data_IF_725212260027
#
_entry.id   IF_725212260027
#
_cell.length_a   1.000
_cell.length_b   1.000
_cell.length_c   1.000
_cell.angle_alpha   90.00
_cell.angle_beta   90.00
_cell.angle_gamma   90.00
#
_symmetry.space_group_name_H-M   'P 1'
#
loop_
_entity.id
_entity.type
_entity.pdbx_description
1 polymer ?
#
# COMPACT_ATOMS: atom_id res chain seq x y z
N UNK A 1 -25.03 -11.14 -11.19
CA UNK A 1 -23.51 -10.88 -10.87
C UNK A 1 -22.85 -9.74 -11.80
N UNK A 2 -22.76 -8.68 -11.53
CA UNK A 2 -22.16 -7.62 -11.88
C UNK A 2 -20.73 -7.87 -11.98
N UNK A 3 -20.37 -7.64 -12.57
CA UNK A 3 -18.62 -7.27 -12.51
C UNK A 3 -18.20 -6.04 -12.67
N UNK A 4 -18.14 -5.36 -11.23
CA UNK A 4 -17.55 -4.49 -10.63
C UNK A 4 -16.29 -4.38 -11.32
N UNK A 5 -16.03 -3.39 -12.40
CA UNK A 5 -14.78 -2.82 -13.03
C UNK A 5 -13.48 -2.26 -11.98
N UNK A 6 -13.00 -3.19 -10.89
CA UNK A 6 -12.05 -2.43 -9.98
C UNK A 6 -11.49 -1.31 -11.00
N UNK A 7 -11.71 0.17 -10.70
CA UNK A 7 -10.30 0.31 -10.73
C UNK A 7 -9.37 0.32 -10.37
N UNK A 8 -8.32 -0.71 -10.14
CA UNK A 8 -7.66 -1.26 -9.66
C UNK A 8 -6.30 0.22 -9.31
N UNK A 9 -6.71 0.55 -8.17
CA UNK A 9 -5.81 1.45 -6.97
C UNK A 9 -4.74 0.60 -7.12
N UNK A 10 -3.80 1.26 -8.03
CA UNK A 10 -2.07 0.55 -7.92
C UNK A 10 -1.49 1.00 -6.49
N UNK A 11 -2.70 0.72 -5.05
CA UNK A 11 -2.22 0.64 -4.37
C UNK A 11 -1.62 -0.99 -4.05
N UNK A 12 -0.36 -1.02 -3.56
CA UNK A 12 -0.11 -2.52 -2.72
C UNK A 12 0.08 -2.36 -1.35
N UNK A 13 0.27 -2.98 -0.60
CA UNK A 13 -0.26 -2.89 1.20
C UNK A 13 0.80 -4.82 1.48
N UNK A 14 2.13 -3.89 1.96
CA UNK A 14 2.84 -4.93 2.71
C UNK A 14 2.83 -4.92 4.50
N UNK A 15 2.62 -5.66 5.17
CA UNK A 15 2.03 -5.89 6.56
C UNK A 15 3.35 -6.75 6.70
N UNK A 16 4.43 -6.47 7.68
CA UNK A 16 5.29 -7.09 8.15
C UNK A 16 5.42 -6.57 10.11
N UNK A 17 5.45 -8.15 10.82
CA UNK A 17 5.02 -8.67 11.82
C UNK A 17 6.76 -9.27 12.50
N UNK A 18 6.84 -8.59 13.42
CA UNK A 18 8.14 -9.07 14.03
C UNK A 18 7.60 -9.22 15.41
N UNK A 19 7.54 -10.40 16.00
CA UNK A 19 7.24 -11.16 17.81
C UNK A 19 8.66 -11.11 18.15
N UNK A 20 8.15 -10.88 19.16
CA UNK A 20 9.33 -10.79 20.79
C UNK A 20 10.24 -9.22 20.15
N UNK A 21 9.70 -8.42 20.15
CA UNK A 21 10.28 -7.22 19.52
C UNK A 21 10.76 -6.45 20.96
N UNK A 22 10.85 -7.08 21.99
CA UNK A 22 11.55 -6.39 23.19
C UNK A 22 13.02 -7.39 23.27
N UNK A 23 13.20 -8.29 22.75
CA UNK A 23 14.28 -8.80 22.78
C UNK A 23 15.28 -8.60 21.67
N UNK A 24 14.77 -7.92 20.91
CA UNK A 24 15.61 -7.06 19.55
C UNK A 24 16.76 -6.89 19.99
N UNK A 25 18.19 -7.14 19.71
CA UNK A 25 19.92 -7.23 20.14
C UNK A 25 20.50 -6.14 19.54
N UNK A 26 20.08 -5.99 18.21
CA UNK A 26 20.54 -5.36 16.96
C UNK A 26 20.87 -4.16 17.55
N UNK A 27 22.66 -3.90 17.24
CA UNK A 27 22.83 -2.54 17.92
C UNK A 27 22.62 -1.23 17.20
N UNK A 28 23.02 0.06 17.21
CA UNK A 28 22.79 0.95 16.26
C UNK A 28 23.19 0.82 15.02
N UNK A 29 22.53 1.02 14.65
CA UNK A 29 23.09 1.00 13.08
C UNK A 29 23.28 -0.46 12.43
N UNK A 30 22.69 -1.53 13.50
CA UNK A 30 22.35 -2.79 12.77
C UNK A 30 20.51 -2.74 12.56
N UNK A 31 20.16 -3.88 11.09
CA UNK A 31 18.64 -3.62 11.52
C UNK A 31 18.12 -4.69 11.39
N UNK A 32 17.01 -5.14 11.12
CA UNK A 32 15.91 -6.35 10.71
C UNK A 32 15.11 -6.05 9.15
N UNK A 33 15.77 -7.42 8.49
CA UNK A 33 15.50 -7.27 7.66
C UNK A 33 14.13 -7.91 6.79
N UNK A 34 13.33 -7.44 6.32
CA UNK A 34 11.83 -7.98 5.83
C UNK A 34 12.38 -8.84 4.85
N UNK A 35 11.26 -9.98 4.49
CA UNK A 35 11.00 -10.71 3.44
C UNK A 35 10.56 -9.77 2.40
N UNK A 36 11.67 -10.30 1.01
CA UNK A 36 11.12 -9.90 -0.07
C UNK A 36 10.04 -9.81 -0.28
N UNK A 37 9.41 -8.64 -0.92
CA UNK A 37 7.94 -8.27 -1.53
C UNK A 37 7.85 -7.43 -2.95
N UNK A 38 7.10 -8.06 -3.68
CA UNK A 38 6.67 -7.56 -5.31
C UNK A 38 5.09 -7.22 -5.17
N UNK A 39 5.51 -5.79 -5.51
CA UNK A 39 4.16 -4.57 -5.86
C UNK A 39 3.88 -5.16 -7.35
N UNK A 40 2.76 -5.65 -7.74
CA UNK A 40 2.17 -6.16 -8.92
C UNK A 40 1.66 -4.89 -9.79
N UNK A 41 1.79 -3.59 -8.87
CA UNK A 41 0.54 -2.45 -9.46
C UNK A 41 1.98 -2.07 -10.76
N UNK A 42 3.42 -2.23 -10.56
CA UNK A 42 4.40 -2.02 -11.42
C UNK A 42 5.38 -2.66 -12.26
N UNK A 43 4.45 -4.05 -12.67
CA UNK A 43 5.04 -4.82 -13.42
C UNK A 43 6.00 -5.71 -12.62
N UNK A 44 5.45 -5.65 -11.20
CA UNK A 44 6.30 -7.06 -10.00
C UNK A 44 7.52 -6.38 -9.81
N UNK A 45 7.71 -5.21 -9.44
CA UNK A 45 8.91 -4.77 -8.56
C UNK A 45 9.15 -5.41 -7.41
N UNK A 46 10.70 -5.55 -7.23
CA UNK A 46 11.20 -6.70 -5.74
C UNK A 46 11.36 -5.45 -4.69
N UNK A 47 10.94 -5.34 -3.59
CA UNK A 47 11.19 -4.86 -2.37
C UNK A 47 11.64 -5.43 -1.07
N UNK A 48 12.29 -4.76 -0.38
CA UNK A 48 12.71 -4.42 0.86
C UNK A 48 12.23 -3.77 1.49
N UNK A 49 12.05 -3.96 3.14
CA UNK A 49 11.77 -2.90 3.84
C UNK A 49 13.20 -3.38 5.22
N UNK A 50 13.98 -2.50 5.80
CA UNK A 50 15.10 -2.41 6.43
C UNK A 50 14.48 -2.05 8.04
N UNK A 51 14.35 -2.18 9.18
CA UNK A 51 13.98 -1.53 10.60
C UNK A 51 15.34 -1.73 11.18
N UNK A 52 15.32 -0.45 11.69
CA UNK A 52 16.80 -0.46 13.07
C UNK A 52 15.91 -0.32 14.10
N UNK A 53 15.95 -0.80 15.35
CA UNK A 53 15.03 -0.90 16.45
C UNK A 53 15.91 -0.31 16.92
N UNK A 54 16.96 0.23 17.32
CA UNK A 54 17.95 1.04 17.94
C UNK A 54 18.78 1.82 17.08
N UNK A 55 17.76 2.74 16.06
CA UNK A 55 18.10 3.62 15.39
C UNK A 55 19.41 3.35 14.48
N UNK A 56 18.93 4.16 13.26
CA UNK A 56 20.08 3.95 12.20
C UNK A 56 21.38 5.31 12.68
N UNK A 57 21.18 5.87 12.47
CA UNK A 57 22.22 7.49 13.14
C UNK A 57 21.73 7.95 14.43
N UNK A 58 20.51 7.70 14.28
CA UNK A 58 19.80 8.53 15.64
C UNK A 58 19.53 7.67 16.55
N UNK A 59 20.30 7.35 17.94
CA UNK A 59 19.65 6.78 19.29
C UNK A 59 18.49 7.12 19.98
N UNK A 60 17.79 6.41 20.19
CA UNK A 60 16.43 5.89 21.02
C UNK A 60 15.31 6.30 19.73
N UNK A 61 15.23 6.42 18.59
CA UNK A 61 14.74 6.22 17.38
C UNK A 61 14.57 4.87 17.21
N UNK A 62 13.76 4.54 16.62
CA UNK A 62 13.23 3.02 15.71
C UNK A 62 13.54 4.07 14.00
N UNK A 63 13.90 4.04 13.49
CA UNK A 63 14.53 3.86 12.09
C UNK A 63 13.77 3.46 11.26
N UNK A 64 13.93 3.43 9.75
CA UNK A 64 13.25 2.49 8.23
C UNK A 64 14.19 2.78 6.89
N UNK A 65 14.72 2.17 6.58
CA UNK A 65 14.50 1.87 4.49
C UNK A 65 13.67 1.20 4.21
N UNK A 66 12.87 1.96 2.83
CA UNK A 66 12.13 0.87 2.02
C UNK A 66 13.10 1.05 0.92
N UNK A 67 13.49 -0.19 0.07
CA UNK A 67 14.19 -0.01 -0.93
C UNK A 67 13.82 -0.45 -2.04
N UNK A 68 14.13 -0.32 -3.13
CA UNK A 68 13.80 -0.80 -4.56
C UNK A 68 14.72 -1.76 -4.73
N UNK A 69 14.60 -3.33 -5.05
CA UNK A 69 15.51 -3.91 -5.47
C UNK A 69 15.72 -4.24 -6.57
N UNK A 70 14.75 -3.83 -7.73
CA UNK A 70 14.14 -4.28 -9.15
C UNK A 70 15.19 -3.13 -9.74
N UNK A 71 15.62 -3.54 -10.93
CA UNK A 71 16.50 -2.77 -11.58
C UNK A 71 15.92 -1.89 -13.06
N UNK A 72 14.96 -0.90 -12.06
CA UNK A 72 14.21 -0.20 -12.95
C UNK A 72 13.80 1.05 -11.82
N UNK A 73 13.68 2.35 -12.90
CA UNK A 73 13.25 3.63 -12.20
C UNK A 73 11.94 3.44 -11.83
N UNK A 74 11.23 3.99 -10.60
CA UNK A 74 9.94 4.36 -10.67
C UNK A 74 9.89 5.25 -9.96
N UNK A 75 8.33 5.99 -10.50
CA UNK A 75 7.99 6.91 -9.22
C UNK A 75 6.62 6.43 -8.72
N UNK A 76 6.96 6.17 -7.16
CA UNK A 76 5.63 6.03 -6.25
C UNK A 76 5.32 6.65 -4.95
N UNK A 77 4.14 7.11 -4.64
CA UNK A 77 3.80 7.11 -3.37
C UNK A 77 3.91 6.28 -1.99
N UNK A 78 4.97 6.26 -1.32
CA UNK A 78 4.79 4.82 -0.55
C UNK A 78 4.77 5.64 1.11
N UNK A 79 3.84 5.32 1.68
CA UNK A 79 3.72 5.46 2.82
C UNK A 79 3.86 4.13 4.09
N UNK A 80 4.59 4.24 5.22
CA UNK A 80 5.20 3.45 6.22
C UNK A 80 4.36 3.92 7.60
N UNK A 81 3.22 3.16 8.02
CA UNK A 81 3.26 2.82 9.33
C UNK A 81 3.09 2.29 10.46
N UNK A 82 3.37 2.43 11.78
CA UNK A 82 3.24 1.01 12.76
C UNK A 82 1.40 0.90 12.69
N UNK A 83 1.06 -0.42 13.07
CA UNK A 83 -0.38 -0.67 12.94
C UNK A 83 -0.18 -1.36 14.72
N UNK A 84 -0.98 -1.03 15.40
CA UNK A 84 -1.31 -0.36 16.93
C UNK A 84 -2.54 -2.36 17.19
N UNK A 85 -2.75 -1.88 18.51
CA UNK A 85 -3.22 -3.66 18.95
C UNK A 85 -5.04 -3.25 18.46
N UNK A 86 -5.24 -2.01 17.92
CA UNK A 86 -6.51 -2.30 17.01
C UNK A 86 -6.99 -2.20 15.91
N UNK A 87 -5.75 -2.66 15.20
CA UNK A 87 -5.68 -2.44 13.97
C UNK A 87 -5.17 -1.21 12.48
N UNK A 88 -5.33 -0.42 13.59
CA UNK A 88 -5.17 1.48 12.99
C UNK A 88 -3.42 1.49 12.75
N UNK A 89 -3.55 2.51 11.57
CA UNK A 89 -1.96 2.86 11.66
C UNK A 89 -1.49 4.19 12.40
N UNK A 90 -0.73 3.90 13.04
CA UNK A 90 -0.23 5.29 13.75
C UNK A 90 1.03 5.63 13.39
N UNK A 91 1.98 6.81 13.98
CA UNK A 91 3.15 7.08 13.37
C UNK A 91 3.52 7.28 11.72
N UNK A 92 2.60 7.29 10.65
CA UNK A 92 2.67 7.06 9.34
C UNK A 92 3.35 8.53 8.84
N UNK A 93 4.21 8.10 7.83
CA UNK A 93 5.17 8.98 6.91
C UNK A 93 4.90 8.54 5.88
N UNK A 94 4.30 10.09 5.22
CA UNK A 94 4.17 9.41 3.69
C UNK A 94 5.01 10.01 2.86
N UNK A 95 5.24 9.34 1.64
CA UNK A 95 6.36 10.13 0.82
C UNK A 95 5.99 10.38 -0.34
N UNK A 96 5.12 11.48 -1.07
CA UNK A 96 4.42 11.85 -2.17
C UNK A 96 5.39 11.66 -3.81
N UNK A 97 4.73 11.10 -4.43
CA UNK A 97 6.15 11.70 -5.73
C UNK A 97 7.46 11.05 -5.33
N UNK A 98 8.05 10.10 -4.86
CA UNK A 98 9.23 9.45 -4.33
C UNK A 98 9.60 8.71 -5.42
N UNK A 99 10.56 9.10 -6.03
CA UNK A 99 11.89 8.44 -7.01
C UNK A 99 12.36 7.22 -6.67
N UNK A 100 12.20 6.05 -6.84
CA UNK A 100 13.13 4.93 -6.52
C UNK A 100 13.86 4.77 -7.71
N UNK A 101 15.43 5.39 -8.08
CA UNK A 101 16.37 5.04 -8.63
C UNK A 101 17.67 4.09 -8.05
N UNK A 102 17.93 3.02 -8.62
CA UNK A 102 18.98 1.69 -8.48
C UNK A 102 20.53 2.62 -8.25
N UNK A 103 20.77 2.39 -7.31
CA UNK A 103 20.87 2.19 -6.11
C UNK A 103 19.95 3.60 -5.21
N UNK A 104 19.01 3.44 -5.09
CA UNK A 104 18.35 4.50 -4.10
C UNK A 104 17.87 3.83 -2.95
N UNK A 105 17.45 4.75 -1.92
CA UNK A 105 16.37 4.15 -0.57
C UNK A 105 15.61 5.14 -0.22
N UNK A 106 14.45 4.93 0.52
CA UNK A 106 13.30 6.09 1.18
C UNK A 106 13.73 5.26 2.87
N UNK A 107 14.19 6.31 3.29
CA UNK A 107 14.27 5.89 4.47
C UNK A 107 13.98 7.62 5.95
N UNK A 108 13.49 7.11 7.39
CA UNK A 108 13.48 7.89 8.11
C UNK A 108 14.13 7.66 9.16
N UNK A 109 15.11 8.43 9.87
CA UNK A 109 16.00 8.35 10.83
C UNK A 109 15.07 8.38 12.22
N UNK A 110 14.53 9.35 11.79
CA UNK A 110 13.66 10.02 13.51
C UNK A 110 11.95 9.18 13.04
N UNK A 111 11.68 8.02 12.97
CA UNK A 111 10.45 7.66 12.72
C UNK A 111 9.40 7.85 13.67
N UNK A 112 9.69 7.11 15.01
CA UNK A 112 9.20 7.53 15.81
C UNK A 112 10.31 6.68 17.55
N UNK A 113 9.99 7.56 18.53
CA UNK A 113 10.76 7.49 19.57
C UNK A 113 10.72 6.01 20.25
N UNK A 114 11.09 5.54 20.24
CA UNK A 114 11.73 3.92 20.97
C UNK A 114 11.00 4.24 22.44
N UNK A 115 11.24 5.02 23.36
CA UNK A 115 10.31 5.11 24.63
C UNK A 115 8.87 5.34 24.34
N UNK A 116 8.49 5.82 23.07
CA UNK A 116 7.19 6.02 23.16
C UNK A 116 6.07 4.39 23.05
N UNK A 117 6.81 3.85 21.85
CA UNK A 117 6.06 2.28 21.85
C UNK A 117 6.00 1.60 22.98
N UNK A 118 7.49 2.12 23.86
CA UNK A 118 7.66 1.11 24.72
C UNK A 118 6.93 1.47 26.28
N UNK A 119 6.25 2.78 26.41
CA UNK A 119 5.65 3.47 27.29
C UNK A 119 4.01 2.87 27.18
N UNK A 120 3.70 2.58 26.12
CA UNK A 120 2.50 2.16 25.30
C UNK A 120 2.41 0.79 24.97
N UNK A 121 3.19 -0.15 25.32
CA UNK A 121 3.73 -1.37 24.64
C UNK A 121 2.81 -2.45 24.41
N UNK A 122 1.38 -2.42 25.13
CA UNK A 122 0.51 -3.49 24.97
C UNK A 122 -0.43 -2.54 24.06
N UNK A 123 -0.56 -1.51 23.53
CA UNK A 123 -1.33 -0.81 22.33
C UNK A 123 -0.41 -1.15 21.29
N UNK A 124 1.18 -0.70 21.46
CA UNK A 124 1.66 -0.79 19.72
C UNK A 124 2.76 -1.89 19.48
N UNK A 125 2.69 -2.35 20.73
CA UNK A 125 3.73 -4.12 20.67
C UNK A 125 2.31 -4.97 20.90
N UNK A 126 1.29 -5.29 20.56
CA UNK A 126 0.31 -6.72 21.24
C UNK A 126 1.72 -7.75 21.04
N UNK A 127 1.03 -8.35 21.94
CA UNK A 127 1.98 -10.01 22.52
C UNK A 127 2.92 -9.61 22.30
N UNK A 128 3.98 -8.42 22.45
CA UNK A 128 5.13 -8.35 22.26
C UNK A 128 5.66 -8.11 20.42
N UNK A 129 4.27 -7.42 19.80
CA UNK A 129 4.71 -7.93 17.87
C UNK A 129 4.62 -6.34 17.51
N UNK A 130 5.65 -5.84 17.00
CA UNK A 130 5.93 -5.35 16.31
C UNK A 130 5.23 -5.01 14.67
N UNK A 131 4.37 -4.41 14.52
CA UNK A 131 3.84 -4.24 13.56
C UNK A 131 3.90 -3.30 12.56
N UNK A 132 4.09 -3.42 11.29
CA UNK A 132 4.48 -1.98 10.59
C UNK A 132 3.53 -2.51 8.86
N UNK A 133 3.36 -1.43 8.60
CA UNK A 133 2.34 -1.26 7.07
C UNK A 133 2.95 -0.79 6.44
N UNK A 134 3.64 -1.22 5.27
CA UNK A 134 3.94 -0.54 3.66
C UNK A 134 3.47 -0.63 3.15
N UNK A 135 2.56 0.78 2.46
CA UNK A 135 2.18 0.97 1.19
C UNK A 135 2.40 1.70 -0.21
N UNK A 136 2.61 1.00 -0.96
CA UNK A 136 3.20 1.95 -1.96
C UNK A 136 2.23 2.17 -3.51
N UNK A 137 1.86 2.93 -3.71
CA UNK A 137 0.98 3.64 -4.26
C UNK A 137 1.40 4.14 -5.98
N UNK A 138 0.77 3.32 -6.94
CA UNK A 138 1.09 4.03 -8.25
C UNK A 138 0.05 5.42 -8.52
N UNK A 139 1.40 6.46 -8.55
CA UNK A 139 0.51 7.67 -9.22
C UNK A 139 -0.21 7.26 -10.12
N UNK A 140 -1.78 7.57 -10.99
CA UNK A 140 -2.36 7.89 -12.09
C UNK A 140 -0.92 8.61 -12.72
N UNK A 141 -0.60 8.06 -14.12
CA UNK A 141 -0.07 8.71 -15.02
C UNK A 141 -0.97 9.47 -15.49
N UNK A 142 -0.27 10.33 -16.15
CA UNK A 142 -1.61 11.70 -16.34
C UNK A 142 -2.33 11.32 -18.21
N UNK A 143 -1.72 9.86 -18.58
CA UNK A 143 -2.24 9.63 -19.48
C UNK A 143 -3.03 7.86 -19.07
N UNK A 144 -3.56 8.04 -17.95
CA UNK A 144 -4.67 7.02 -17.82
C UNK A 144 -5.78 7.06 -18.77
N UNK A 145 -6.27 6.87 -20.37
CA UNK A 145 -6.75 6.79 -20.78
C UNK A 145 -7.78 7.08 -19.92
N UNK A 146 -9.05 7.54 -19.75
CA UNK A 146 -10.28 7.69 -19.01
C UNK A 146 -11.13 6.52 -19.70
N UNK A 147 -11.29 5.28 -19.71
CA UNK A 147 -12.66 4.20 -19.87
C UNK A 147 -13.76 5.22 -19.27
N UNK A 148 -14.08 6.33 -20.00
CA UNK A 148 -15.83 6.09 -19.64
C UNK A 148 -16.76 5.26 -20.67
N UNK A 149 -17.07 4.46 -18.98
CA UNK A 149 -18.43 3.41 -19.36
C UNK A 149 -19.39 4.66 -19.21
N UNK A 150 -19.70 4.39 -20.83
CA UNK A 150 -21.93 4.69 -20.73
C UNK A 150 -22.40 3.82 -20.56
N UNK A 151 -23.21 4.21 -19.34
CA UNK A 151 -24.28 3.23 -19.29
C UNK A 151 -25.22 3.75 -19.54
N UNK A 152 -26.52 3.38 -20.24
CA UNK A 152 -27.96 3.75 -20.39
C UNK A 152 -28.79 2.74 -20.49
N UNK A 153 -29.44 2.79 -19.52
CA UNK A 153 -30.68 2.21 -19.50
C UNK A 153 -32.06 2.61 -19.77
N UNK A 154 -32.84 2.13 -20.78
CA UNK A 154 -34.02 2.49 -20.69
C UNK A 154 -35.55 1.33 -20.41
N UNK A 155 -36.14 2.11 -19.68
CA UNK A 155 -37.67 1.39 -19.60
C UNK A 155 -38.53 1.09 -20.52
N UNK A 156 -38.91 -0.16 -21.21
CA UNK A 156 -39.92 -0.53 -22.03
C UNK A 156 -41.31 0.20 -21.52
N UNK A 157 -41.92 1.06 -21.80
CA UNK A 157 -43.19 0.88 -21.57
C UNK A 157 -44.22 0.21 -22.87
N UNK A 158 -44.90 -1.12 -21.88
CA UNK A 158 -46.11 -1.72 -22.30
C UNK A 158 -47.14 -1.38 -22.48
N UNK A 159 -48.11 -1.20 -22.92
CA UNK A 159 -49.32 -0.46 -22.89
C UNK A 159 -50.29 -1.66 -23.12
N UNK A 160 -50.05 -3.02 -22.63
CA UNK A 160 -50.81 -4.01 -22.25
C UNK A 160 -50.99 -4.87 -21.50
N UNK A 161 -51.38 -5.04 -20.93
CA UNK A 161 -52.30 -5.77 -19.49
C UNK A 161 -51.38 -6.33 -18.75
N UNK A 162 -51.12 -6.11 -17.25
CA UNK A 162 -50.23 -7.40 -16.31
C UNK A 162 -49.19 -8.06 -16.50
N UNK A 163 -48.52 -7.64 -15.69
CA UNK A 163 -46.86 -7.76 -15.37
C UNK A 163 -46.87 -9.74 -14.93
N UNK A 164 -45.82 -10.39 -16.51
CA UNK A 164 -45.07 -11.58 -16.00
C UNK A 164 -44.47 -11.79 -16.68
N UNK A 165 -43.02 -11.58 -15.84
CA UNK A 165 -41.61 -11.60 -16.35
C UNK A 165 -40.62 -10.88 -16.96
N UNK A 166 -39.52 -10.27 -16.19
CA UNK A 166 -38.60 -9.74 -17.08
C UNK A 166 -37.62 -10.46 -17.49
N UNK A 167 -37.05 -10.53 -18.88
CA UNK A 167 -35.83 -10.93 -19.23
C UNK A 167 -35.38 -9.78 -20.64
N UNK A 168 -34.35 -9.44 -20.54
CA UNK A 168 -32.79 -9.80 -21.30
C UNK A 168 -31.84 -8.94 -21.30
N UNK A 169 -30.88 -9.18 -20.66
CA UNK A 169 -29.62 -7.70 -20.92
C UNK A 169 -29.11 -7.88 -22.07
N UNK A 170 -29.03 -7.04 -23.32
CA UNK A 170 -27.74 -7.08 -23.88
C UNK A 170 -26.83 -6.11 -23.85
N UNK A 171 -25.61 -6.22 -23.35
CA UNK A 171 -24.80 -5.54 -23.47
C UNK A 171 -23.91 -5.50 -25.21
N UNK A 172 -23.55 -4.13 -25.13
CA UNK A 172 -23.10 -3.46 -26.25
C UNK A 172 -21.56 -3.06 -25.92
N UNK A 173 -20.33 -3.38 -26.49
CA UNK A 173 -19.28 -3.10 -26.49
C UNK A 173 -18.98 -1.88 -27.67
N UNK A 174 -18.99 -0.47 -27.31
CA UNK A 174 -18.23 -0.38 -28.61
C UNK A 174 -17.26 0.46 -28.26
N UNK A 175 -16.10 0.21 -28.94
CA UNK A 175 -14.67 1.19 -29.13
C UNK A 175 -14.46 1.47 -30.00
N UNK A 176 -14.58 2.98 -29.32
CA UNK A 176 -14.80 4.38 -29.95
C UNK A 176 -13.17 4.68 -30.17
N UNK A 177 -12.55 4.81 -30.88
CA UNK A 177 -10.78 5.55 -30.75
C UNK A 177 -11.03 6.61 -31.34
N UNK A 178 -11.18 7.79 -30.78
CA UNK A 178 -11.08 9.35 -31.90
C UNK A 178 -9.68 9.99 -31.09
N UNK A 179 -8.83 10.77 -31.64
CA UNK A 179 -7.85 11.22 -32.22
C UNK A 179 -6.87 11.76 -30.63
#
# INVERSE_FOLDING_TARGET
MSSVMKCDCGLYTFTWSIRNFSFCYEKKGEYLRSPKFTAQAWGETEWVLNLYPNGHDAVGYIAFELRLLSNVSITATSTIAIVAADGFSYFSVERVNQKFPNPTFSGKEHFVKRDEIFASKNFYLPKDTFTIRCEIQRLPSEKQSIKRCNVRSEIGIDYTVAPKSVRTLTIFNEIGLYP
#
